data_IF_005808228580
#
_entry.id   IF_005808228580
#
_cell.length_a   1.000
_cell.length_b   1.000
_cell.length_c   1.000
_cell.angle_alpha   90.00
_cell.angle_beta   90.00
_cell.angle_gamma   90.00
#
_symmetry.space_group_name_H-M   'P 1'
#
loop_
_entity.id
_entity.type
_entity.pdbx_description
1 polymer ?
#
# COMPACT_ATOMS: atom_id res chain seq x y z
N UNK A 1 21.40 -13.26 -26.00
CA UNK A 1 20.41 -12.28 -25.83
C UNK A 1 19.85 -12.60 -24.14
N UNK A 2 20.36 -11.98 -23.09
CA UNK A 2 20.04 -11.91 -21.39
C UNK A 2 19.06 -10.91 -21.17
N UNK A 3 18.02 -11.12 -20.75
CA UNK A 3 17.33 -9.94 -20.33
C UNK A 3 15.66 -10.14 -20.27
N UNK A 4 15.05 -9.45 -19.01
CA UNK A 4 13.94 -9.96 -19.03
C UNK A 4 13.01 -9.72 -20.24
N UNK A 5 11.79 -10.72 -20.66
CA UNK A 5 11.39 -10.54 -21.90
C UNK A 5 9.65 -10.22 -21.59
N UNK A 6 9.41 -10.68 -20.78
CA UNK A 6 7.91 -9.34 -20.12
C UNK A 6 7.64 -9.28 -18.38
N UNK A 7 7.09 -8.43 -18.24
CA UNK A 7 6.57 -8.87 -16.39
C UNK A 7 5.20 -7.93 -16.27
N UNK A 8 4.24 -8.77 -15.76
CA UNK A 8 3.14 -7.99 -15.32
C UNK A 8 2.43 -7.86 -13.92
N UNK A 9 1.64 -7.15 -13.31
CA UNK A 9 1.08 -7.34 -11.95
C UNK A 9 -0.28 -7.15 -12.47
N UNK A 10 -1.07 -7.56 -11.43
CA UNK A 10 -2.36 -7.19 -10.76
C UNK A 10 -2.45 -6.43 -10.02
N UNK A 11 -3.84 -5.61 -9.48
CA UNK A 11 -3.50 -4.77 -8.92
C UNK A 11 -5.14 -4.80 -7.82
N UNK A 12 -5.95 -5.09 -7.15
CA UNK A 12 -7.07 -5.16 -7.08
C UNK A 12 -7.46 -3.69 -7.04
N UNK A 13 -9.33 -3.06 -7.47
CA UNK A 13 -9.57 -1.85 -7.80
C UNK A 13 -9.59 -1.23 -6.58
N UNK A 14 -9.51 -2.24 -5.42
CA UNK A 14 -9.96 -0.66 -4.02
C UNK A 14 -9.26 -0.98 -2.84
N UNK A 15 -9.11 0.48 -2.45
CA UNK A 15 -7.85 0.82 -1.55
C UNK A 15 -8.19 1.35 -0.56
N UNK A 16 -7.76 1.45 1.00
CA UNK A 16 -8.30 1.59 2.02
C UNK A 16 -6.68 2.61 1.87
N UNK A 17 -7.04 3.69 2.71
CA UNK A 17 -6.01 4.99 3.05
C UNK A 17 -5.37 4.68 4.04
N UNK A 18 -4.07 4.75 4.57
CA UNK A 18 -3.00 4.54 5.84
C UNK A 18 -4.32 5.33 6.99
N UNK A 19 -4.84 6.24 6.93
CA UNK A 19 -5.15 7.65 7.92
C UNK A 19 -6.88 6.46 8.18
N UNK A 20 -7.23 5.50 8.05
CA UNK A 20 -8.33 4.98 8.08
C UNK A 20 -8.38 4.05 8.58
N UNK A 21 -6.77 3.23 8.57
CA UNK A 21 -6.37 1.93 9.26
C UNK A 21 -5.88 2.86 10.34
N UNK A 22 -5.16 3.77 10.12
CA UNK A 22 -4.59 4.11 11.47
C UNK A 22 -5.68 4.87 12.72
N UNK A 23 -7.23 4.95 12.39
CA UNK A 23 -8.10 5.20 13.07
C UNK A 23 -8.75 3.83 13.67
N UNK A 24 -8.58 2.84 12.64
CA UNK A 24 -8.97 1.24 13.51
C UNK A 24 -8.10 0.99 14.72
N UNK A 25 -6.61 0.89 14.32
CA UNK A 25 -5.74 0.37 14.87
C UNK A 25 -5.08 1.45 16.49
N UNK A 26 -5.55 2.79 16.12
CA UNK A 26 -5.24 3.61 17.44
C UNK A 26 -4.02 3.92 17.44
N UNK A 27 -3.38 4.17 16.06
CA UNK A 27 -2.10 4.64 15.93
C UNK A 27 -2.57 5.75 15.88
N UNK A 28 -1.12 6.55 15.31
CA UNK A 28 -0.52 7.72 14.65
C UNK A 28 -0.71 7.94 13.26
N UNK A 29 -1.47 8.26 11.98
CA UNK A 29 -1.31 8.08 11.02
C UNK A 29 0.11 8.63 10.13
N UNK A 30 0.75 9.60 10.65
CA UNK A 30 2.03 9.71 9.69
C UNK A 30 3.18 9.18 10.70
N UNK A 31 3.10 8.07 11.99
CA UNK A 31 4.50 7.23 12.55
C UNK A 31 3.83 5.99 11.03
N UNK A 32 2.95 5.83 10.56
CA UNK A 32 2.93 4.80 9.64
C UNK A 32 2.96 5.35 8.22
N UNK A 33 3.13 6.58 7.63
CA UNK A 33 3.33 7.27 6.94
C UNK A 33 5.10 6.96 6.57
N UNK A 34 5.17 7.41 7.66
CA UNK A 34 7.13 7.78 7.46
C UNK A 34 7.66 6.56 7.94
N UNK A 35 6.84 5.08 8.99
CA UNK A 35 7.59 4.04 8.76
C UNK A 35 8.00 3.38 7.92
N UNK A 36 6.29 2.81 7.19
CA UNK A 36 5.85 1.91 5.97
C UNK A 36 6.08 2.89 4.99
N UNK A 37 6.89 4.16 4.60
CA UNK A 37 6.47 4.69 2.76
C UNK A 37 5.15 4.09 2.34
N UNK A 38 3.92 4.31 3.13
CA UNK A 38 2.75 3.79 2.49
C UNK A 38 1.65 4.78 2.34
N UNK A 39 0.73 5.34 1.81
CA UNK A 39 -0.44 6.03 1.82
C UNK A 39 -1.49 5.37 1.48
N UNK A 40 -1.50 4.11 0.90
CA UNK A 40 -2.71 3.42 0.77
C UNK A 40 -2.19 1.88 0.12
N UNK A 41 -3.32 1.22 1.53
CA UNK A 41 -3.03 -0.45 0.69
C UNK A 41 -4.16 -0.86 -0.27
N UNK A 42 -4.45 -1.46 -1.08
CA UNK A 42 -4.61 -2.21 -1.98
C UNK A 42 -5.72 -3.40 -1.38
N UNK A 43 -7.24 -3.71 -1.51
CA UNK A 43 -7.25 -5.00 -0.80
C UNK A 43 -8.28 -5.35 -1.68
N UNK A 44 -8.72 -6.80 -0.96
CA UNK A 44 -9.43 -7.43 -2.36
C UNK A 44 -10.65 -7.40 -2.91
#
# INVERSE_FOLDING_TARGET
MIGIVGYGAYIPKRRIKVEELAKVWGTDPESYKKGLVLEEKSVP
#
